data_IF_253308361284
#
_entry.id   IF_253308361284
#
_cell.length_a   1.000
_cell.length_b   1.000
_cell.length_c   1.000
_cell.angle_alpha   90.00
_cell.angle_beta   90.00
_cell.angle_gamma   90.00
#
_symmetry.space_group_name_H-M   'P 1'
#
loop_
_entity.id
_entity.type
_entity.pdbx_description
1 polymer ?
#
# COMPACT_ATOMS: atom_id res chain seq x y z
N UNK A 1 6.26 4.90 2.56
CA UNK A 1 5.96 3.66 2.23
C UNK A 1 6.88 2.44 2.34
N UNK A 2 6.80 0.80 2.72
CA UNK A 2 7.27 -0.02 2.54
C UNK A 2 6.37 -1.07 2.60
N UNK A 3 6.60 -2.33 1.75
CA UNK A 3 5.50 -3.20 1.65
C UNK A 3 7.15 -3.86 1.46
N UNK A 4 6.44 -5.70 2.44
CA UNK A 4 7.34 -6.22 2.27
C UNK A 4 6.72 -7.66 2.03
N UNK A 5 7.16 -8.62 1.60
CA UNK A 5 6.60 -10.14 1.36
C UNK A 5 7.55 -10.89 1.84
N UNK A 6 6.84 -12.05 1.97
CA UNK A 6 7.44 -13.08 2.40
C UNK A 6 7.67 -13.81 1.92
N UNK A 7 9.25 -14.82 1.46
CA UNK A 7 9.52 -15.19 0.13
C UNK A 7 9.86 -16.88 0.76
N UNK A 8 10.26 -17.01 2.13
CA UNK A 8 10.11 -18.57 2.21
C UNK A 8 9.38 -18.50 3.89
N UNK A 9 8.95 -19.79 4.02
CA UNK A 9 8.60 -20.18 5.68
C UNK A 9 9.26 -21.11 5.34
N UNK A 10 9.81 -21.38 6.53
CA UNK A 10 10.38 -22.57 6.95
C UNK A 10 9.89 -22.94 8.78
N UNK A 11 10.25 -24.17 9.18
CA UNK A 11 10.01 -24.70 10.22
C UNK A 11 10.69 -23.92 12.01
N UNK A 12 11.54 -23.48 11.51
CA UNK A 12 12.59 -22.38 12.32
C UNK A 12 12.66 -20.88 11.93
N UNK A 13 12.04 -20.29 10.81
CA UNK A 13 11.93 -18.62 10.28
C UNK A 13 10.61 -18.59 9.96
N UNK A 14 10.87 -17.10 8.97
CA UNK A 14 10.49 -16.79 7.87
C UNK A 14 11.48 -15.73 7.32
N UNK A 15 11.95 -15.96 5.91
CA UNK A 15 12.22 -14.66 5.53
C UNK A 15 11.15 -13.94 4.78
N UNK A 16 12.04 -12.83 4.67
CA UNK A 16 11.23 -11.28 3.95
C UNK A 16 12.54 -10.92 3.34
N UNK A 17 11.48 -10.48 1.84
CA UNK A 17 11.68 -9.50 0.62
C UNK A 17 11.39 -8.17 0.80
N UNK A 18 12.21 -7.00 0.98
CA UNK A 18 11.40 -5.37 0.38
C UNK A 18 11.00 -5.49 -0.99
N UNK A 19 9.60 -5.82 -1.19
CA UNK A 19 8.77 -5.46 -2.34
C UNK A 19 8.82 -4.62 -3.13
N UNK A 20 8.54 -3.36 -2.45
CA UNK A 20 8.40 -1.70 -2.98
C UNK A 20 8.64 -0.73 -1.97
N UNK A 21 9.30 0.15 -2.07
CA UNK A 21 9.43 1.40 -1.23
C UNK A 21 9.52 2.46 -2.39
N UNK A 22 8.22 3.00 -1.46
CA UNK A 22 8.50 4.23 -2.07
C UNK A 22 8.03 5.90 -1.00
N UNK A 23 8.66 6.50 -1.33
CA UNK A 23 8.51 8.17 -0.87
C UNK A 23 7.34 8.82 -1.09
N UNK A 24 6.51 8.77 0.23
CA UNK A 24 5.59 8.99 0.14
C UNK A 24 5.62 10.71 0.98
N UNK A 25 6.57 11.47 1.11
CA UNK A 25 6.92 12.69 1.65
C UNK A 25 6.33 13.51 0.81
N UNK A 26 5.96 13.40 -0.95
CA UNK A 26 5.19 14.67 -1.66
C UNK A 26 3.73 14.40 -1.41
N UNK A 27 3.04 12.84 -0.51
CA UNK A 27 1.80 12.45 -0.57
C UNK A 27 1.54 13.66 0.94
N UNK A 28 1.80 14.79 1.07
CA UNK A 28 1.31 14.99 2.38
C UNK A 28 -0.19 14.68 2.63
N UNK A 29 -1.13 15.35 1.86
CA UNK A 29 -2.59 15.03 1.89
C UNK A 29 -3.27 13.35 1.52
N UNK A 30 -2.42 12.92 1.54
CA UNK A 30 -2.51 11.18 1.86
C UNK A 30 -1.74 10.48 3.00
N UNK A 31 -3.06 10.48 3.92
CA UNK A 31 -2.30 9.47 5.30
C UNK A 31 -2.89 8.55 5.31
N UNK A 32 -2.32 7.47 5.47
CA UNK A 32 -2.75 5.91 5.84
C UNK A 32 -3.94 5.92 7.20
N UNK A 33 -5.34 6.42 6.96
CA UNK A 33 -5.63 6.07 8.06
C UNK A 33 -6.10 4.75 9.02
N UNK A 34 -5.94 4.08 9.93
CA UNK A 34 -5.83 3.51 10.68
C UNK A 34 -7.67 2.73 10.11
N UNK A 35 -7.12 1.36 9.24
CA UNK A 35 -7.76 0.41 8.68
C UNK A 35 -8.22 0.20 7.33
N UNK A 36 -7.07 1.05 7.00
CA UNK A 36 -6.05 0.75 5.73
C UNK A 36 -6.22 -0.79 4.82
N UNK A 37 -6.68 -1.37 3.82
CA UNK A 37 -6.95 -2.10 3.25
C UNK A 37 -5.76 -2.30 1.92
N UNK A 38 -5.05 -3.65 1.29
CA UNK A 38 -4.36 -3.25 0.05
C UNK A 38 -4.10 -4.63 -0.30
N UNK A 39 -3.92 -4.48 -1.94
CA UNK A 39 -3.70 -5.54 -2.88
C UNK A 39 -2.11 -5.42 -3.16
N UNK A 40 -1.64 -6.46 -3.55
CA UNK A 40 -0.29 -6.16 -4.03
C UNK A 40 -0.51 -7.40 -5.42
N UNK A 41 -0.03 -6.83 -6.94
CA UNK A 41 0.06 -7.32 -7.72
C UNK A 41 2.04 -7.39 -8.16
N UNK A 42 2.11 -9.34 -7.77
CA UNK A 42 3.12 -9.27 -7.49
C UNK A 42 4.45 -9.01 -9.17
N UNK A 43 3.60 -9.59 -9.99
CA UNK A 43 4.03 -9.69 -11.69
C UNK A 43 4.30 -8.48 -12.02
N UNK A 44 3.45 -7.39 -11.86
CA UNK A 44 3.36 -5.67 -12.33
C UNK A 44 4.21 -5.08 -11.15
N UNK A 45 4.98 -5.51 -9.84
CA UNK A 45 5.22 -4.87 -9.04
C UNK A 45 4.81 -3.54 -8.61
N UNK A 46 3.24 -3.73 -8.11
CA UNK A 46 2.49 -2.59 -7.58
C UNK A 46 1.26 -3.26 -6.74
N UNK A 47 1.03 -1.60 -5.33
CA UNK A 47 0.40 -2.23 -4.42
C UNK A 47 -0.88 -1.35 -5.32
N UNK A 48 -2.13 -1.88 -4.37
CA UNK A 48 -3.40 -1.37 -4.57
C UNK A 48 -4.09 -0.70 -3.13
N UNK A 49 -3.70 0.28 -3.00
CA UNK A 49 -4.78 0.88 -1.58
C UNK A 49 -5.67 1.37 -1.85
N UNK A 50 -6.40 0.87 -0.75
CA UNK A 50 -7.84 1.34 -0.55
C UNK A 50 -7.92 2.37 0.78
N UNK A 51 -8.35 3.51 0.71
CA UNK A 51 -8.72 4.66 1.46
C UNK A 51 -9.70 4.98 1.93
N UNK A 52 -10.48 4.87 2.87
CA UNK A 52 -11.68 5.69 3.38
C UNK A 52 -11.62 7.03 4.17
N UNK A 53 -12.28 7.89 3.67
CA UNK A 53 -12.57 9.45 3.74
C UNK A 53 -13.45 9.50 5.30
N UNK A 54 -12.36 9.89 5.73
CA UNK A 54 -13.02 10.06 7.08
C UNK A 54 -13.65 11.47 6.97
N UNK A 55 -14.43 12.06 6.21
CA UNK A 55 -15.16 13.12 6.21
C UNK A 55 -16.79 12.83 6.54
N UNK A 56 -17.46 12.56 7.72
CA UNK A 56 -18.50 11.73 7.84
C UNK A 56 -19.52 12.51 7.03
N UNK A 57 -19.45 13.46 6.68
CA UNK A 57 -20.48 14.44 5.86
C UNK A 57 -20.83 13.83 4.15
N UNK A 58 -19.63 13.35 4.47
CA UNK A 58 -19.25 13.01 2.17
C UNK A 58 -19.75 11.82 2.40
N UNK A 59 -20.25 11.37 1.63
CA UNK A 59 -20.89 9.51 1.00
C UNK A 59 -19.37 9.03 1.12
N UNK A 60 -19.04 7.87 2.10
CA UNK A 60 -17.88 6.98 2.32
C UNK A 60 -17.15 6.82 1.00
N UNK A 61 -16.18 7.25 0.41
CA UNK A 61 -15.50 7.10 -1.12
C UNK A 61 -14.46 6.53 -0.40
N UNK A 62 -14.96 5.08 -0.81
CA UNK A 62 -13.29 4.28 -0.99
C UNK A 62 -12.70 4.71 -2.41
N UNK A 63 -11.25 5.29 -1.86
CA UNK A 63 -10.55 5.37 -3.12
C UNK A 63 -9.52 4.53 -3.21
N UNK A 64 -9.56 4.16 -4.54
CA UNK A 64 -8.47 3.13 -5.01
C UNK A 64 -6.46 4.26 -5.37
N UNK A 65 -5.96 3.68 -5.18
CA UNK A 65 -4.40 4.15 -5.14
C UNK A 65 -3.59 3.08 -5.94
N UNK A 66 -3.00 3.40 -7.04
CA UNK A 66 -2.10 2.42 -7.61
C UNK A 66 -0.73 2.89 -7.70
N UNK A 67 0.32 2.06 -7.05
CA UNK A 67 1.52 2.68 -6.37
C UNK A 67 2.39 1.87 -6.76
N UNK A 68 3.44 2.19 -7.64
CA UNK A 68 4.46 1.31 -8.55
C UNK A 68 5.84 1.80 -7.71
N UNK A 69 7.11 1.55 -8.24
CA UNK A 69 8.43 1.51 -8.02
C UNK A 69 8.86 2.94 -8.45
N UNK A 70 8.27 3.45 -9.62
CA UNK A 70 8.76 4.81 -10.48
C UNK A 70 7.47 5.83 -10.35
N UNK A 71 6.58 5.42 -9.83
CA UNK A 71 5.10 6.44 -10.05
C UNK A 71 3.84 6.20 -9.01
N UNK A 72 3.50 7.18 -8.43
CA UNK A 72 1.97 7.16 -7.68
C UNK A 72 0.90 7.65 -8.82
N UNK A 73 0.23 6.56 -8.79
CA UNK A 73 -1.12 7.39 -9.84
C UNK A 73 -2.82 6.62 -9.05
N UNK A 74 -3.29 7.85 -9.59
CA UNK A 74 -4.56 7.85 -8.70
C UNK A 74 -5.97 7.47 -10.12
#
# INVERSE_FOLDING_TARGET
MEVWVTTKIETNGVSWSKFLAVDMSPLTWFQFFSGGSFLIDEEKRVVVVFDGDKNESETNRNTAYFVGENDYFK
#
